data_IF_161332443126
#
_entry.id   IF_161332443126
#
_cell.length_a   1.000
_cell.length_b   1.000
_cell.length_c   1.000
_cell.angle_alpha   90.00
_cell.angle_beta   90.00
_cell.angle_gamma   90.00
#
_symmetry.space_group_name_H-M   'P 1'
#
loop_
_entity.id
_entity.type
_entity.pdbx_description
1 polymer ?
#
# COMPACT_ATOMS: atom_id res chain seq x y z
N UNK A 1 1.65 -26.06 63.65
CA UNK A 1 1.68 -24.37 62.59
C UNK A 1 1.52 -25.01 60.97
N UNK A 2 0.63 -24.95 60.45
CA UNK A 2 0.68 -25.63 59.25
C UNK A 2 1.31 -23.95 58.16
N UNK A 3 2.25 -24.78 57.37
CA UNK A 3 2.89 -23.50 56.68
C UNK A 3 2.46 -23.60 55.24
N UNK A 4 1.36 -22.40 54.73
CA UNK A 4 1.36 -22.42 53.22
C UNK A 4 1.91 -22.77 52.67
N UNK A 5 1.08 -23.10 51.38
CA UNK A 5 2.13 -22.98 50.15
C UNK A 5 2.57 -21.63 49.18
N UNK A 6 3.70 -21.42 48.95
CA UNK A 6 3.97 -20.59 47.72
C UNK A 6 2.72 -20.08 46.55
N UNK A 7 2.65 -18.86 46.19
CA UNK A 7 1.60 -18.36 45.54
C UNK A 7 2.64 -18.68 43.66
N UNK A 8 1.49 -19.08 43.15
CA UNK A 8 1.72 -19.22 41.63
C UNK A 8 2.18 -18.36 40.68
N UNK A 9 2.99 -18.13 40.23
CA UNK A 9 3.75 -17.38 39.38
C UNK A 9 2.61 -16.14 38.71
N UNK A 10 2.09 -15.13 37.72
CA UNK A 10 1.10 -13.94 37.12
C UNK A 10 1.30 -15.03 35.84
N UNK A 11 0.36 -15.06 35.24
CA UNK A 11 -0.09 -15.48 33.65
C UNK A 11 1.03 -14.74 32.99
N UNK A 12 1.37 -15.65 32.18
CA UNK A 12 2.40 -14.70 31.16
C UNK A 12 1.36 -14.04 29.77
N UNK A 13 1.76 -12.90 29.82
CA UNK A 13 0.99 -12.44 28.46
C UNK A 13 1.48 -13.36 27.13
N UNK A 14 0.71 -13.48 26.38
CA UNK A 14 1.68 -13.97 25.08
C UNK A 14 2.60 -13.01 24.56
N UNK A 15 3.49 -13.70 24.74
CA UNK A 15 4.71 -12.95 23.52
C UNK A 15 4.36 -12.44 22.32
N UNK A 16 4.33 -11.03 22.29
CA UNK A 16 3.98 -10.66 21.05
C UNK A 16 5.46 -10.01 20.34
N UNK A 17 5.92 -11.24 19.70
CA UNK A 17 6.67 -11.30 19.20
C UNK A 17 6.41 -10.63 17.48
N UNK A 18 5.94 -9.65 17.72
CA UNK A 18 5.76 -8.88 16.12
C UNK A 18 7.03 -9.17 15.29
N UNK A 19 7.43 -10.13 14.19
CA UNK A 19 8.35 -10.14 13.28
C UNK A 19 9.20 -8.80 13.10
N UNK A 20 10.13 -8.98 13.59
CA UNK A 20 11.23 -8.04 13.56
C UNK A 20 11.30 -7.53 12.21
N UNK A 21 10.75 -8.05 11.33
CA UNK A 21 10.44 -7.57 9.74
C UNK A 21 10.47 -6.37 9.41
N UNK A 22 10.57 -5.59 8.81
CA UNK A 22 9.76 -4.02 8.28
C UNK A 22 8.46 -4.25 7.53
N UNK A 23 7.61 -3.87 7.81
CA UNK A 23 6.64 -4.27 6.69
C UNK A 23 6.85 -4.03 5.28
N UNK A 24 6.38 -4.89 4.67
CA UNK A 24 6.28 -4.65 3.23
C UNK A 24 5.41 -3.43 2.52
N UNK A 25 5.59 -2.80 1.70
CA UNK A 25 4.26 -2.08 0.95
C UNK A 25 3.49 -2.57 0.33
N UNK A 26 2.31 -2.45 0.83
CA UNK A 26 0.84 -3.34 0.54
C UNK A 26 0.97 -3.37 -0.89
N UNK A 27 0.48 -4.52 -1.62
CA UNK A 27 -0.14 -4.83 -2.85
C UNK A 27 -1.77 -4.52 -2.90
N UNK A 28 -2.00 -3.23 -3.53
CA UNK A 28 -3.29 -2.62 -4.40
C UNK A 28 -4.05 -4.02 -5.13
N UNK A 29 -3.55 -5.30 -5.04
CA UNK A 29 -4.78 -5.71 -5.93
C UNK A 29 -6.01 -5.73 -5.66
N UNK A 30 -7.15 -5.97 -6.40
CA UNK A 30 -8.20 -6.30 -6.33
C UNK A 30 -8.58 -7.72 -5.83
N UNK A 31 -9.20 -8.49 -4.80
CA UNK A 31 -9.26 -9.45 -4.57
C UNK A 31 -10.45 -10.16 -4.73
N UNK A 32 -10.29 -11.23 -5.45
CA UNK A 32 -11.47 -11.91 -6.09
C UNK A 32 -12.41 -12.85 -5.05
N UNK A 33 -13.41 -12.34 -4.88
CA UNK A 33 -13.90 -12.95 -3.58
C UNK A 33 -14.43 -14.27 -3.71
N UNK A 34 -15.19 -14.75 -5.10
CA UNK A 34 -15.93 -16.00 -5.47
C UNK A 34 -15.05 -16.08 -7.06
N UNK A 35 -14.58 -17.26 -6.82
CA UNK A 35 -14.17 -17.94 -7.50
C UNK A 35 -15.00 -19.07 -8.95
N UNK A 36 -14.79 -18.41 -10.19
CA UNK A 36 -16.35 -18.62 -10.83
C UNK A 36 -16.05 -20.25 -11.17
N UNK A 37 -16.80 -21.37 -11.29
CA UNK A 37 -16.32 -22.52 -12.01
C UNK A 37 -16.19 -22.34 -13.76
N UNK A 38 -14.31 -22.78 -13.84
CA UNK A 38 -13.77 -22.22 -15.45
C UNK A 38 -13.28 -21.38 -15.10
N UNK A 39 -12.88 -20.64 -14.17
CA UNK A 39 -12.02 -19.40 -13.87
C UNK A 39 -10.40 -20.24 -14.22
N UNK A 40 -9.55 -19.69 -14.68
CA UNK A 40 -7.95 -19.82 -14.03
C UNK A 40 -7.67 -20.17 -12.88
N UNK A 41 -8.38 -19.48 -11.82
CA UNK A 41 -8.38 -19.88 -10.38
C UNK A 41 -8.88 -20.84 -9.57
N UNK A 42 -9.64 -21.45 -10.34
CA UNK A 42 -10.58 -22.92 -9.64
C UNK A 42 -9.18 -24.03 -10.12
N UNK A 43 -7.85 -23.72 -10.81
CA UNK A 43 -7.71 -24.94 -11.26
C UNK A 43 -5.80 -24.93 -9.90
N UNK A 44 -6.32 -24.09 -9.00
CA UNK A 44 -4.67 -23.61 -8.16
C UNK A 44 -4.86 -24.17 -7.14
N UNK A 45 -6.03 -24.30 -6.81
CA UNK A 45 -6.30 -24.63 -4.55
C UNK A 45 -6.81 -26.09 -4.62
N UNK A 46 -6.81 -27.22 -5.82
CA UNK A 46 -6.82 -28.54 -5.44
C UNK A 46 -5.68 -29.50 -4.52
N UNK A 47 -5.51 -29.80 -3.49
CA UNK A 47 -4.71 -30.44 -2.81
C UNK A 47 -3.68 -31.89 -3.20
N UNK A 48 -3.51 -30.97 -4.93
CA UNK A 48 -2.82 -32.13 -5.69
C UNK A 48 -2.24 -32.10 -7.15
N UNK A 49 -1.91 -30.60 -6.49
CA UNK A 49 -1.50 -29.76 -8.22
C UNK A 49 -0.56 -29.02 -7.58
N UNK A 50 0.42 -29.42 -6.70
CA UNK A 50 1.43 -28.46 -6.39
C UNK A 50 2.75 -28.65 -7.92
N UNK A 51 3.23 -27.61 -8.06
CA UNK A 51 3.83 -27.13 -9.61
C UNK A 51 3.76 -26.47 -10.37
N UNK A 52 3.54 -25.25 -10.81
CA UNK A 52 4.76 -24.77 -10.85
C UNK A 52 4.88 -23.42 -10.08
N UNK A 53 4.21 -23.62 -8.74
CA UNK A 53 4.34 -22.31 -7.59
C UNK A 53 5.75 -22.57 -6.76
N UNK A 54 5.65 -24.28 -6.71
CA UNK A 54 6.76 -24.57 -6.20
C UNK A 54 8.64 -24.61 -6.69
N UNK A 55 8.14 -23.77 -7.66
CA UNK A 55 9.88 -23.33 -8.67
C UNK A 55 10.20 -21.87 -8.31
N UNK A 56 8.78 -21.04 -7.53
CA UNK A 56 9.66 -19.65 -7.93
C UNK A 56 9.87 -19.96 -6.91
N UNK A 57 11.25 -19.85 -6.64
CA UNK A 57 12.55 -19.36 -5.45
C UNK A 57 12.34 -17.78 -5.06
N UNK A 58 11.37 -17.32 -4.65
CA UNK A 58 11.19 -15.80 -3.93
C UNK A 58 12.43 -15.61 -2.90
N UNK A 59 13.89 -14.67 -2.99
CA UNK A 59 14.53 -14.50 -1.99
C UNK A 59 13.73 -13.18 -1.29
N UNK A 60 12.79 -13.64 -0.33
CA UNK A 60 12.39 -12.79 0.92
C UNK A 60 13.56 -11.72 0.81
N UNK A 61 14.55 -11.97 1.40
CA UNK A 61 15.51 -10.74 1.27
C UNK A 61 15.69 -9.37 0.47
N UNK A 62 15.51 -9.99 -0.59
CA UNK A 62 15.56 -9.25 -1.83
C UNK A 62 14.10 -8.12 -1.98
N UNK A 63 13.18 -8.91 -1.27
CA UNK A 63 11.90 -8.40 -1.69
C UNK A 63 11.62 -7.43 -0.23
N UNK A 64 12.31 -7.68 0.98
CA UNK A 64 12.67 -6.63 1.87
C UNK A 64 13.52 -5.43 1.31
N UNK A 65 14.14 -6.23 1.08
CA UNK A 65 15.06 -4.74 0.55
C UNK A 65 14.47 -3.66 -0.51
N UNK A 66 13.72 -3.77 -1.63
CA UNK A 66 13.07 -3.13 -2.43
C UNK A 66 12.32 -2.83 -1.85
N UNK A 67 11.00 -3.51 -1.23
CA UNK A 67 9.61 -3.37 -0.81
C UNK A 67 9.41 -2.86 0.50
N UNK A 68 10.40 -2.92 1.53
CA UNK A 68 10.28 -2.36 2.69
C UNK A 68 9.42 -1.11 2.83
N UNK A 69 8.75 -0.82 3.90
CA UNK A 69 8.41 0.70 4.34
C UNK A 69 9.60 1.18 5.19
N UNK A 70 10.29 2.02 4.38
CA UNK A 70 10.79 3.04 5.47
C UNK A 70 10.32 3.43 6.83
N UNK A 71 10.11 3.12 7.98
CA UNK A 71 10.25 3.25 9.29
C UNK A 71 11.11 3.63 9.58
N UNK A 72 11.28 5.62 9.28
CA UNK A 72 12.25 6.65 9.78
C UNK A 72 12.86 6.18 11.44
N UNK A 73 13.24 5.07 11.54
CA UNK A 73 13.39 4.75 12.83
C UNK A 73 14.96 5.24 12.40
N UNK A 74 15.66 6.84 12.27
CA UNK A 74 16.46 6.87 12.56
C UNK A 74 16.90 7.14 14.16
N UNK A 75 17.48 6.24 14.85
CA UNK A 75 17.51 7.33 16.30
C UNK A 75 18.29 8.41 16.35
N UNK A 76 17.46 8.94 16.62
CA UNK A 76 18.09 10.32 17.42
C UNK A 76 17.79 10.59 18.25
N UNK A 77 18.74 10.79 19.67
CA UNK A 77 18.45 10.81 21.38
C UNK A 77 17.82 12.39 21.21
N UNK A 78 16.90 11.93 21.98
CA UNK A 78 15.66 12.93 23.21
C UNK A 78 15.61 14.08 22.35
N UNK A 79 14.44 14.82 21.96
CA UNK A 79 13.66 15.85 21.85
C UNK A 79 12.49 15.76 21.48
N UNK A 80 11.81 16.35 22.46
CA UNK A 80 10.35 16.16 22.55
C UNK A 80 9.90 17.38 21.33
N UNK A 81 9.52 16.74 19.57
CA UNK A 81 9.60 17.58 18.65
C UNK A 81 8.21 17.20 18.70
N UNK A 82 7.14 17.63 19.08
CA UNK A 82 5.99 18.16 18.31
C UNK A 82 5.82 17.22 17.12
N UNK A 83 4.95 16.20 17.47
CA UNK A 83 4.18 15.32 16.13
C UNK A 83 4.09 16.52 15.49
N UNK A 84 4.27 16.41 14.83
CA UNK A 84 4.09 17.00 13.24
C UNK A 84 3.26 16.24 12.52
N UNK A 85 2.11 16.46 12.56
CA UNK A 85 1.07 16.17 12.07
C UNK A 85 1.60 16.05 10.39
N UNK A 86 2.02 14.55 10.18
CA UNK A 86 2.63 13.98 9.05
C UNK A 86 0.70 14.70 8.53
N UNK A 87 1.24 15.43 7.39
CA UNK A 87 -0.06 15.52 6.56
C UNK A 87 -0.15 13.82 5.76
N UNK A 88 -1.06 13.12 6.33
CA UNK A 88 -0.98 12.21 5.72
C UNK A 88 -1.94 12.11 4.76
N UNK A 89 -1.46 12.83 3.31
CA UNK A 89 -2.04 12.76 2.00
C UNK A 89 -2.53 11.38 1.59
N UNK A 90 -3.83 11.01 2.25
CA UNK A 90 -4.00 9.46 1.75
C UNK A 90 -4.26 9.55 0.23
N UNK A 91 -3.52 8.79 -0.35
CA UNK A 91 -3.50 8.22 -2.03
C UNK A 91 -4.98 7.60 -1.99
N UNK A 92 -6.23 8.05 -2.54
CA UNK A 92 -7.05 7.22 -2.71
C UNK A 92 -6.93 6.25 -4.32
N UNK A 93 -5.94 7.09 -5.12
CA UNK A 93 -6.07 6.33 -6.34
C UNK A 93 -4.73 5.31 -6.37
N UNK A 94 -4.58 4.25 -6.88
CA UNK A 94 -3.52 3.54 -7.34
C UNK A 94 -2.26 3.85 -7.55
N UNK A 95 -1.15 3.64 -7.72
CA UNK A 95 0.07 3.85 -8.15
C UNK A 95 -0.09 4.17 -10.05
N UNK A 96 -0.82 3.42 -10.43
CA UNK A 96 -0.62 3.37 -12.02
C UNK A 96 -1.36 4.26 -12.34
N UNK A 97 -2.77 4.74 -11.92
CA UNK A 97 -3.70 5.98 -12.19
C UNK A 97 -3.40 7.05 -11.95
N UNK A 98 -2.78 6.92 -10.37
CA UNK A 98 -1.91 8.25 -9.93
C UNK A 98 -0.60 8.71 -10.96
N UNK A 99 -0.13 7.96 -11.60
CA UNK A 99 1.07 8.35 -12.53
C UNK A 99 0.60 8.77 -13.77
N UNK A 100 -0.47 8.25 -14.36
CA UNK A 100 -0.99 8.41 -15.57
C UNK A 100 -1.95 9.68 -15.43
N UNK A 101 -2.02 9.95 -14.25
CA UNK A 101 -3.29 11.23 -14.21
C UNK A 101 -2.18 12.73 -13.94
N UNK A 102 -1.02 11.87 -13.37
CA UNK A 102 0.14 13.10 -13.33
C UNK A 102 0.65 13.60 -14.62
N UNK A 103 0.95 12.13 -15.41
CA UNK A 103 1.70 12.64 -17.27
C UNK A 103 0.85 13.47 -17.67
N UNK A 104 -0.48 13.23 -17.45
CA UNK A 104 -1.33 14.15 -18.27
C UNK A 104 -1.68 15.55 -17.56
N UNK A 105 -1.43 15.86 -16.26
CA UNK A 105 -1.66 16.87 -16.11
C UNK A 105 -0.99 17.77 -16.16
N UNK A 106 0.71 17.03 -15.83
CA UNK A 106 2.14 17.68 -16.58
C UNK A 106 2.14 18.50 -17.60
N UNK A 107 1.62 17.23 -19.00
CA UNK A 107 1.34 17.88 -20.30
C UNK A 107 0.21 19.32 -20.36
N UNK A 108 -0.69 19.65 -19.72
CA UNK A 108 -1.70 20.66 -19.72
C UNK A 108 -0.78 21.88 -19.72
N UNK A 109 0.14 21.93 -18.58
CA UNK A 109 1.04 23.28 -18.49
C UNK A 109 0.26 24.48 -17.35
N UNK A 110 -1.27 23.39 -17.01
CA UNK A 110 -1.90 24.43 -16.11
C UNK A 110 -1.96 23.94 -14.55
N UNK A 111 -2.40 25.00 -13.94
CA UNK A 111 -2.91 24.56 -12.06
C UNK A 111 -3.88 23.78 -12.33
N UNK A 112 -4.15 22.73 -11.22
CA UNK A 112 -5.26 22.04 -10.91
C UNK A 112 -6.48 22.94 -11.06
N UNK A 113 -6.51 24.18 -10.26
CA UNK A 113 -7.04 25.56 -10.52
C UNK A 113 -8.16 26.24 -11.84
N UNK A 114 -6.81 25.84 -12.49
CA UNK A 114 -7.05 26.87 -14.07
C UNK A 114 -7.83 25.74 -15.22
N UNK A 115 -7.19 24.07 -15.07
CA UNK A 115 -8.00 22.93 -15.98
C UNK A 115 -9.41 23.06 -15.40
N UNK A 116 -10.15 23.02 -13.67
CA UNK A 116 -11.22 23.17 -12.81
C UNK A 116 -11.94 24.39 -13.61
N UNK A 117 -11.46 25.51 -13.53
CA UNK A 117 -12.07 26.96 -14.47
C UNK A 117 -12.28 26.52 -15.52
N UNK A 118 -10.89 26.68 -16.58
CA UNK A 118 -11.63 26.60 -18.35
C UNK A 118 -12.65 25.05 -18.31
N UNK A 119 -12.39 23.66 -17.75
CA UNK A 119 -13.53 23.04 -18.31
C UNK A 119 -14.96 23.98 -17.34
N UNK A 120 -15.00 24.12 -16.48
CA UNK A 120 -16.36 25.30 -15.96
C UNK A 120 -16.44 25.86 -16.95
N UNK A 121 -15.74 26.79 -17.52
CA UNK A 121 -16.02 28.23 -18.65
C UNK A 121 -16.20 27.75 -19.79
N UNK A 122 -15.90 26.37 -20.04
CA UNK A 122 -15.60 26.02 -21.61
C UNK A 122 -14.61 27.00 -22.66
N UNK A 123 -13.44 26.84 -22.22
CA UNK A 123 -12.28 27.90 -22.71
C UNK A 123 -11.57 27.22 -23.62
N UNK A 124 -12.52 27.23 -24.86
CA UNK A 124 -11.30 26.58 -25.95
C UNK A 124 -9.89 26.84 -26.54
N UNK A 125 -9.57 28.33 -25.60
CA UNK A 125 -8.70 28.60 -25.85
C UNK A 125 -7.41 28.23 -24.76
N UNK A 126 -7.81 27.72 -23.89
CA UNK A 126 -7.43 26.64 -23.01
C UNK A 126 -7.20 25.29 -23.08
N UNK A 127 -8.81 24.63 -23.04
CA UNK A 127 -8.51 23.48 -23.82
C UNK A 127 -8.85 23.15 -24.60
N UNK A 128 -7.99 22.25 -25.87
CA UNK A 128 -8.52 22.36 -26.84
C UNK A 128 -8.90 20.83 -26.58
N UNK A 129 -9.43 20.27 -27.79
CA UNK A 129 -10.55 18.76 -27.70
C UNK A 129 -9.27 18.08 -28.00
N UNK A 130 -8.37 18.21 -28.04
CA UNK A 130 -7.20 16.78 -27.84
C UNK A 130 -7.01 16.90 -26.48
N UNK A 131 -6.74 18.14 -25.68
CA UNK A 131 -6.80 18.12 -24.23
C UNK A 131 -8.27 17.42 -23.82
N UNK A 132 -9.06 17.79 -23.68
CA UNK A 132 -10.38 17.63 -23.37
C UNK A 132 -10.72 15.99 -23.88
N UNK A 133 -10.46 15.40 -24.81
CA UNK A 133 -10.59 13.97 -25.26
C UNK A 133 -9.04 13.41 -23.72
N UNK A 134 -8.01 13.71 -23.68
CA UNK A 134 -7.31 12.99 -22.47
C UNK A 134 -7.98 12.84 -21.43
N UNK A 135 -8.68 14.20 -20.97
CA UNK A 135 -9.29 14.06 -19.72
C UNK A 135 -10.47 13.63 -19.61
N UNK A 136 -10.92 12.55 -20.70
CA UNK A 136 -12.32 12.05 -20.34
C UNK A 136 -12.20 10.76 -19.49
#
# INVERSE_FOLDING_TARGET
GMKTPPPLPPPQSPDLTASLTPPLKPLHWEKIHRVAQGSLWVRGDGPKSMSPASSLEINSEELQSYFAVDSGKKAAPEAPVARQKRKSTAFLLDVRRTSNCEILLTSLKMSKTEVVAALMEMDEGKLNESAIESLR
#
